data_IF_111255790602
#
_entry.id   IF_111255790602
#
_cell.length_a   1.000
_cell.length_b   1.000
_cell.length_c   1.000
_cell.angle_alpha   90.00
_cell.angle_beta   90.00
_cell.angle_gamma   90.00
#
_symmetry.space_group_name_H-M   'P 1'
#
loop_
_entity.id
_entity.type
_entity.pdbx_description
1 polymer ?
#
# COMPACT_ATOMS: atom_id res chain seq x y z
N UNK A 1 -8.45 11.28 -16.36
CA UNK A 1 -8.04 10.95 -15.00
C UNK A 1 -9.83 9.85 -15.08
N UNK A 2 -9.55 8.49 -15.10
CA UNK A 2 -11.15 7.82 -14.62
C UNK A 2 -11.63 7.85 -13.43
N UNK A 3 -13.02 8.65 -13.38
CA UNK A 3 -13.63 8.70 -11.96
C UNK A 3 -14.55 7.39 -11.61
N UNK A 4 -14.55 6.42 -12.58
CA UNK A 4 -14.94 5.54 -11.73
C UNK A 4 -14.24 4.41 -11.13
N UNK A 5 -14.86 4.16 -9.85
CA UNK A 5 -13.32 3.44 -9.31
C UNK A 5 -13.76 2.26 -9.39
N UNK A 6 -14.57 1.20 -10.29
CA UNK A 6 -14.44 -0.02 -10.00
C UNK A 6 -13.64 -0.65 -11.74
N UNK A 7 -14.15 0.89 -12.67
CA UNK A 7 -13.10 0.93 -14.24
C UNK A 7 -11.86 1.05 -13.90
N UNK A 8 -11.46 1.73 -12.68
CA UNK A 8 -9.98 1.80 -12.36
C UNK A 8 -9.56 0.56 -11.54
N UNK A 9 -9.93 0.22 -11.08
CA UNK A 9 -9.26 -1.57 -10.85
C UNK A 9 -9.49 -2.67 -11.49
N UNK A 10 -10.47 -2.74 -12.87
CA UNK A 10 -10.58 -3.52 -14.00
C UNK A 10 -9.01 -3.82 -14.31
N UNK A 11 -8.52 -5.68 -14.51
CA UNK A 11 -7.44 -5.61 -14.90
C UNK A 11 -5.93 -5.60 -14.34
N UNK A 12 -6.28 -5.06 -13.04
CA UNK A 12 -5.12 -4.64 -11.97
C UNK A 12 -4.20 -5.72 -11.60
N UNK A 13 -2.82 -5.63 -11.65
CA UNK A 13 -2.00 -6.28 -11.05
C UNK A 13 -1.64 -5.71 -9.49
N UNK A 14 -1.67 -4.28 -9.36
CA UNK A 14 -1.24 -3.73 -8.12
C UNK A 14 -1.81 -2.37 -7.83
N UNK A 15 -2.52 -2.74 -6.55
CA UNK A 15 -3.59 -1.23 -6.21
C UNK A 15 -2.50 -0.50 -5.31
N UNK A 16 -2.52 0.94 -5.33
CA UNK A 16 -1.96 1.75 -4.59
C UNK A 16 -2.56 2.53 -4.29
N UNK A 17 -2.82 2.37 -2.59
CA UNK A 17 -4.38 3.21 -1.54
C UNK A 17 -3.18 4.58 -1.02
N UNK A 18 -4.10 5.78 -1.55
CA UNK A 18 -3.38 6.55 -0.74
C UNK A 18 -4.58 8.07 -0.92
N UNK A 19 -5.47 7.35 0.05
CA UNK A 19 -6.62 8.73 0.33
C UNK A 19 -6.63 8.46 1.45
N UNK A 20 -7.03 9.79 2.51
CA UNK A 20 -7.80 9.64 3.35
C UNK A 20 -8.23 8.78 4.12
N UNK A 21 -7.31 8.40 5.26
CA UNK A 21 -8.26 7.00 6.68
C UNK A 21 -9.51 7.28 6.75
N UNK A 22 -10.68 8.23 6.68
CA UNK A 22 -11.58 8.21 6.86
C UNK A 22 -12.64 7.56 5.81
N UNK A 23 -11.64 7.36 4.36
CA UNK A 23 -12.46 6.60 3.45
C UNK A 23 -12.12 5.50 2.90
N UNK A 24 -11.13 4.58 3.59
CA UNK A 24 -10.94 3.04 3.49
C UNK A 24 -12.23 2.53 3.94
N UNK A 25 -13.16 2.69 4.50
CA UNK A 25 -13.96 1.64 4.85
C UNK A 25 -15.15 1.88 3.80
N UNK A 26 -15.44 2.98 3.19
CA UNK A 26 -16.35 3.21 2.16
C UNK A 26 -15.87 2.89 0.97
N UNK A 27 -13.80 2.69 0.24
CA UNK A 27 -13.65 2.73 -0.40
C UNK A 27 -13.33 1.04 -0.68
N UNK A 28 -12.95 0.16 0.20
CA UNK A 28 -12.96 -1.47 0.77
C UNK A 28 -14.29 -1.82 0.42
N UNK A 29 -15.49 -1.48 0.65
CA UNK A 29 -16.90 -2.13 0.65
C UNK A 29 -16.93 -1.71 -0.45
N UNK A 30 -16.82 -1.04 -1.70
CA UNK A 30 -17.12 -0.41 -3.37
C UNK A 30 -16.41 -1.36 -4.09
N UNK A 31 -14.70 -2.03 -3.77
CA UNK A 31 -13.71 -2.80 -4.53
C UNK A 31 -14.51 -4.64 -3.99
N UNK A 32 -15.28 -4.69 -2.78
CA UNK A 32 -15.00 -5.81 -2.78
C UNK A 32 -15.74 -6.66 -3.45
N UNK A 33 -15.68 -7.54 -4.00
CA UNK A 33 -16.09 -8.74 -5.50
C UNK A 33 -15.55 -8.01 -6.31
N UNK A 34 -14.92 -6.75 -6.77
CA UNK A 34 -14.30 -6.61 -7.64
C UNK A 34 -13.00 -6.29 -7.90
N UNK A 35 -12.10 -6.66 -7.24
CA UNK A 35 -10.52 -7.12 -7.07
C UNK A 35 -10.51 -8.62 -7.06
N UNK A 36 -9.72 -8.93 -7.63
CA UNK A 36 -9.28 -10.38 -7.80
C UNK A 36 -7.93 -10.52 -7.03
N UNK A 37 -8.33 -12.34 -6.25
CA UNK A 37 -7.38 -12.15 -5.40
C UNK A 37 -5.56 -12.39 -5.82
N UNK A 38 -5.26 -12.44 -7.11
CA UNK A 38 -3.95 -12.58 -7.41
C UNK A 38 -3.37 -10.53 -7.50
N UNK A 39 -4.15 -9.94 -7.12
CA UNK A 39 -3.77 -8.64 -7.30
C UNK A 39 -2.81 -8.07 -5.61
N UNK A 40 -1.87 -7.40 -5.95
CA UNK A 40 -1.09 -7.10 -4.62
C UNK A 40 -1.72 -5.72 -4.51
N UNK A 41 -1.45 -5.40 -2.83
CA UNK A 41 -1.53 -3.80 -2.52
C UNK A 41 -0.83 -3.42 -2.04
N UNK A 42 -0.31 -1.76 -2.00
CA UNK A 42 0.66 -1.02 -0.91
C UNK A 42 -0.28 0.19 -0.38
N UNK A 43 -0.07 -0.06 0.56
CA UNK A 43 -1.51 1.01 1.51
C UNK A 43 0.10 2.39 1.67
N UNK A 44 -0.05 3.73 1.30
CA UNK A 44 0.35 5.13 1.39
C UNK A 44 -0.37 5.53 2.75
N UNK A 45 -1.30 5.08 3.51
CA UNK A 45 -2.02 5.54 4.71
C UNK A 45 -1.16 5.61 5.78
N UNK A 46 -1.32 7.02 6.46
CA UNK A 46 0.04 6.68 7.59
C UNK A 46 -1.15 6.50 9.11
N UNK A 47 -0.27 5.35 9.45
CA UNK A 47 -0.73 5.49 10.79
C UNK A 47 -1.72 3.40 10.90
N UNK A 48 -2.30 3.84 12.01
CA UNK A 48 -3.42 2.57 12.48
C UNK A 48 -4.50 3.20 13.34
N UNK A 49 -5.56 2.05 12.94
CA UNK A 49 -7.00 2.25 13.97
C UNK A 49 -7.08 1.75 15.21
N UNK A 50 -6.86 2.73 16.45
CA UNK A 50 -7.07 1.92 17.47
C UNK A 50 -8.92 1.90 17.38
N UNK A 51 -9.44 0.57 18.20
CA UNK A 51 -10.81 0.37 18.53
C UNK A 51 -10.72 -0.34 19.79
N UNK A 52 -11.72 -0.45 20.31
CA UNK A 52 -12.40 -1.54 21.77
C UNK A 52 -11.80 -2.85 22.04
N UNK A 53 -10.99 -3.01 20.92
CA UNK A 53 -10.42 -4.65 20.32
C UNK A 53 -8.32 -4.62 20.15
N UNK A 54 -8.18 -3.19 20.58
CA UNK A 54 -6.91 -3.22 20.19
C UNK A 54 -6.58 -1.74 18.93
N UNK A 55 -5.17 -2.28 18.31
CA UNK A 55 -4.99 -1.66 17.67
C UNK A 55 -4.43 -2.70 16.31
N UNK A 56 -5.18 -1.90 15.05
CA UNK A 56 -5.22 -2.60 14.31
C UNK A 56 -4.42 -1.81 12.85
N UNK A 57 -3.42 -2.94 11.81
CA UNK A 57 -2.78 -1.56 10.78
C UNK A 57 -4.43 -2.05 9.73
N UNK A 58 -4.03 -0.73 9.00
CA UNK A 58 -4.86 -0.15 7.60
C UNK A 58 -3.95 -1.21 6.94
N UNK A 59 -3.39 -1.64 6.58
CA UNK A 59 -3.04 -2.81 5.15
C UNK A 59 -3.62 -4.23 5.91
N UNK A 60 -3.67 -4.16 7.08
CA UNK A 60 -4.41 -5.49 8.19
C UNK A 60 -5.75 -5.25 7.07
N UNK A 61 -6.34 -4.44 7.52
CA UNK A 61 -7.98 -3.82 7.16
C UNK A 61 -8.07 -4.32 5.62
N UNK A 62 -7.52 -3.71 4.67
CA UNK A 62 -7.29 -4.19 3.25
C UNK A 62 -7.57 -5.16 2.93
N UNK A 63 -6.70 -6.13 4.07
CA UNK A 63 -6.51 -7.63 3.66
C UNK A 63 -7.92 -8.34 3.84
N UNK A 64 -8.00 -7.99 4.82
CA UNK A 64 -9.62 -8.59 5.53
C UNK A 64 -10.52 -8.08 4.72
N UNK A 65 -10.57 -7.00 4.08
CA UNK A 65 -12.22 -6.51 3.31
C UNK A 65 -11.91 -7.42 2.09
N UNK A 66 -11.05 -7.05 1.63
CA UNK A 66 -10.54 -7.64 -0.18
C UNK A 66 -9.88 -8.92 -0.30
N UNK A 67 -9.59 -9.68 0.73
CA UNK A 67 -8.57 -11.02 0.24
C UNK A 67 -7.39 -10.83 -0.52
N UNK A 68 -6.49 -9.88 -0.43
CA UNK A 68 -5.55 -9.48 -1.22
C UNK A 68 -4.32 -9.08 -0.23
N UNK A 69 -3.09 -9.71 -0.81
CA UNK A 69 -2.00 -8.93 0.44
C UNK A 69 -1.50 -7.90 0.05
N UNK A 70 -1.81 -6.80 1.31
CA UNK A 70 -1.31 -5.47 1.46
C UNK A 70 -0.03 -5.44 2.11
N UNK A 71 0.75 -4.55 1.56
CA UNK A 71 1.92 -3.65 2.28
C UNK A 71 1.64 -2.70 2.62
N UNK A 72 2.64 -1.62 3.44
CA UNK A 72 2.68 -0.13 3.57
C UNK A 72 4.16 0.54 3.07
N UNK A 73 3.53 1.77 2.83
CA UNK A 73 4.95 2.96 2.09
C UNK A 73 4.48 3.92 3.34
N UNK A 74 5.61 4.45 3.84
CA UNK A 74 5.78 5.23 5.40
C UNK A 74 7.42 5.59 5.40
N UNK A 75 7.38 7.12 5.38
CA UNK A 75 8.58 7.72 5.32
C UNK A 75 8.30 9.39 5.69
N UNK A 76 9.91 9.91 6.16
CA UNK A 76 9.88 11.33 6.43
C UNK A 76 9.78 11.82 4.63
N UNK A 77 8.32 11.98 4.57
CA UNK A 77 7.99 13.07 3.08
C UNK A 77 7.04 13.75 2.85
N UNK A 78 6.84 14.89 2.65
CA UNK A 78 6.23 16.04 1.74
C UNK A 78 5.36 15.83 0.66
N UNK A 79 4.04 15.51 0.51
CA UNK A 79 3.84 15.33 -0.60
C UNK A 79 4.26 16.31 -1.77
N UNK A 80 4.19 18.17 -1.40
CA UNK A 80 4.56 18.77 -2.54
C UNK A 80 6.13 18.96 -2.90
N UNK A 81 6.84 18.23 -1.67
CA UNK A 81 8.66 18.13 -1.70
C UNK A 81 8.96 17.29 -2.82
N UNK A 82 8.01 16.23 -2.92
CA UNK A 82 8.41 14.90 -3.69
C UNK A 82 7.70 15.08 -5.24
N UNK A 83 6.23 15.97 -4.77
CA UNK A 83 6.06 16.30 -5.98
C UNK A 83 6.92 17.67 -7.33
N UNK A 84 7.68 18.36 -6.17
CA UNK A 84 8.66 19.14 -6.66
C UNK A 84 10.10 18.34 -6.79
N UNK A 85 10.44 17.31 -6.84
CA UNK A 85 11.60 16.19 -7.23
C UNK A 85 13.05 17.09 -6.13
N UNK A 86 12.07 17.46 -5.03
CA UNK A 86 12.88 17.65 -3.62
C UNK A 86 13.64 16.50 -3.43
N UNK A 87 14.50 16.26 -3.01
CA UNK A 87 15.25 15.08 -2.69
C UNK A 87 14.40 14.58 -1.00
N UNK A 88 13.99 13.18 -1.29
CA UNK A 88 13.36 12.82 -0.10
C UNK A 88 13.58 11.25 -0.15
N UNK A 89 13.17 10.25 0.88
CA UNK A 89 13.19 9.09 1.12
C UNK A 89 11.68 8.22 1.64
N UNK A 90 12.11 7.16 2.17
CA UNK A 90 10.41 6.31 2.20
C UNK A 90 10.31 4.95 2.23
N UNK A 91 10.35 4.55 2.76
CA UNK A 91 10.19 3.03 3.21
C UNK A 91 8.79 2.60 2.93
N UNK A 92 9.58 1.08 1.92
CA UNK A 92 8.23 0.39 1.54
C UNK A 92 8.22 -0.71 2.17
N UNK A 93 7.16 -1.52 2.93
CA UNK A 93 7.27 -2.73 3.99
C UNK A 93 6.32 -3.59 3.33
N UNK A 94 6.55 -4.87 2.83
CA UNK A 94 5.58 -5.94 1.95
C UNK A 94 6.47 -7.34 2.36
N UNK A 95 5.40 -8.12 2.88
CA UNK A 95 5.17 -9.85 3.12
C UNK A 95 5.60 -10.49 1.81
N UNK A 96 6.24 -10.98 1.74
CA UNK A 96 6.10 -11.93 0.20
C UNK A 96 5.16 -13.05 0.90
N UNK A 97 3.75 -13.03 -0.19
CA UNK A 97 2.81 -14.04 0.71
C UNK A 97 3.02 -15.63 0.10
N UNK A 98 2.36 -15.94 0.45
CA UNK A 98 2.28 -17.72 0.41
C UNK A 98 2.28 -18.42 -0.83
N UNK A 99 0.88 -17.47 -1.93
CA UNK A 99 0.57 -17.35 -2.86
C UNK A 99 2.10 -17.16 -3.85
N UNK A 100 3.16 -16.50 -3.61
CA UNK A 100 3.68 -16.36 -4.57
C UNK A 100 4.35 -17.07 -6.02
N UNK A 101 4.16 -16.37 -6.84
CA UNK A 101 3.96 -17.12 -8.15
C UNK A 101 5.72 -17.12 -9.04
N UNK A 102 6.67 -16.06 -8.33
CA UNK A 102 8.00 -15.85 -8.71
C UNK A 102 8.36 -14.99 -9.39
N UNK A 103 8.96 -14.37 -10.00
CA UNK A 103 9.93 -13.45 -10.52
C UNK A 103 9.31 -13.31 -11.78
N UNK A 104 8.85 -11.93 -11.95
CA UNK A 104 7.97 -12.28 -13.88
C UNK A 104 6.76 -11.88 -13.04
N UNK A 105 5.73 -12.34 -12.40
CA UNK A 105 4.27 -13.50 -12.30
C UNK A 105 3.91 -12.63 -11.35
N UNK A 106 5.06 -12.19 -10.78
CA UNK A 106 4.06 -11.47 -9.32
C UNK A 106 5.07 -10.51 -8.43
N UNK A 107 4.33 -9.78 -7.53
CA UNK A 107 5.39 -8.79 -6.70
C UNK A 107 5.86 -9.43 -6.07
N UNK A 108 7.26 -9.06 -6.02
CA UNK A 108 8.32 -9.02 -5.21
C UNK A 108 9.22 -7.56 -5.00
N UNK A 109 10.11 -7.30 -3.60
CA UNK A 109 10.60 -6.38 -3.16
C UNK A 109 11.61 -5.64 -4.68
N UNK A 110 12.26 -6.71 -5.49
CA UNK A 110 12.81 -5.80 -6.71
C UNK A 110 11.58 -5.02 -7.69
N UNK A 111 10.36 -5.79 -7.72
CA UNK A 111 9.62 -5.04 -8.65
C UNK A 111 9.05 -3.46 -7.73
N UNK A 112 8.87 -3.57 -5.86
CA UNK A 112 8.20 -3.07 -5.13
C UNK A 112 9.50 -1.66 -5.13
N UNK A 113 11.06 -2.19 -5.31
CA UNK A 113 12.21 -1.30 -5.49
C UNK A 113 11.68 -0.38 -6.58
N UNK A 114 11.47 -1.20 -7.94
CA UNK A 114 11.44 -0.08 -9.41
C UNK A 114 10.45 0.34 -9.70
N UNK A 115 9.17 0.18 -8.71
CA UNK A 115 8.02 0.86 -9.04
C UNK A 115 7.80 2.16 -8.40
N UNK A 116 8.52 2.43 -7.07
CA UNK A 116 8.68 3.47 -6.24
C UNK A 116 10.27 4.38 -6.67
N UNK A 117 11.11 3.62 -6.93
CA UNK A 117 12.90 4.32 -6.78
C UNK A 117 12.69 5.64 -7.66
N UNK A 118 13.22 6.75 -6.83
CA UNK A 118 13.87 7.84 -8.11
C UNK A 118 15.00 8.00 -7.65
N UNK A 119 15.80 9.07 -8.56
CA UNK A 119 16.83 10.43 -7.93
C UNK A 119 16.12 10.55 -6.72
N UNK A 120 14.97 11.16 -7.12
CA UNK A 120 14.58 12.28 -5.59
C UNK A 120 14.01 11.83 -4.88
N UNK A 121 13.32 10.31 -4.81
CA UNK A 121 12.94 9.50 -3.95
C UNK A 121 13.39 8.15 -3.80
N UNK A 122 14.24 8.05 -2.68
CA UNK A 122 14.76 7.18 -2.42
C UNK A 122 13.84 5.94 -1.52
N UNK A 123 14.13 4.69 -2.05
CA UNK A 123 13.27 3.81 -1.44
C UNK A 123 13.86 2.23 -0.68
N UNK A 124 13.65 2.29 0.64
CA UNK A 124 14.63 1.31 0.88
C UNK A 124 12.78 -0.19 1.18
N UNK A 125 13.13 -1.43 0.68
CA UNK A 125 11.98 -2.31 0.89
C UNK A 125 12.48 -3.36 1.54
N UNK A 126 11.81 -3.52 2.55
CA UNK A 126 11.63 -4.18 3.81
C UNK A 126 10.56 -5.32 4.23
N UNK A 127 10.62 -6.02 5.07
CA UNK A 127 9.30 -7.28 5.47
C UNK A 127 8.38 -6.53 6.98
N UNK A 128 8.78 -5.40 7.42
CA UNK A 128 8.06 -5.39 8.79
C UNK A 128 7.32 -3.98 8.39
N UNK A 129 5.89 -4.41 8.03
CA UNK A 129 5.10 -3.95 7.78
C UNK A 129 4.08 -3.14 9.06
N UNK A 130 4.42 -4.11 10.49
CA UNK A 130 3.87 -3.28 11.72
C UNK A 130 4.94 -1.95 11.97
N UNK A 131 6.37 -2.08 12.03
CA UNK A 131 6.81 -1.25 12.48
C UNK A 131 6.72 -0.11 11.23
N UNK A 132 6.90 -0.19 10.30
CA UNK A 132 6.92 1.27 9.38
C UNK A 132 5.57 1.68 9.63
N UNK A 133 4.49 1.28 9.86
CA UNK A 133 3.05 1.67 10.33
C UNK A 133 2.78 2.61 11.55
N UNK A 134 3.37 1.58 12.28
CA UNK A 134 3.50 1.74 13.93
C UNK A 134 4.41 3.47 14.16
N UNK A 135 5.26 3.70 13.27
CA UNK A 135 6.03 4.64 13.04
C UNK A 135 5.50 6.12 12.80
N UNK A 136 4.78 5.81 11.66
CA UNK A 136 3.93 6.66 10.93
C UNK A 136 2.82 7.12 11.70
N UNK A 137 2.44 6.64 12.66
CA UNK A 137 1.45 7.58 13.74
C UNK A 137 1.75 7.61 14.97
N UNK A 138 3.41 7.61 15.34
CA UNK A 138 4.15 7.88 16.89
C UNK A 138 4.93 9.37 16.22
#
# INVERSE_FOLDING_TARGET
ANPDLIDSVKDVDIIVFNIPHQFLPRICSQLKGHVDSHVKAISCLKGFEVGAKGVQLLSSYITEELGIQCGALSGANIATEVAQEHWSETTVAYHIPKDFRGEGKDVDHKVLKALFHRPYFHVSVIEDVAGISICGAL
#
